data_IF_637370921943
#
_entry.id   IF_637370921943
#
_cell.length_a   1.000
_cell.length_b   1.000
_cell.length_c   1.000
_cell.angle_alpha   90.00
_cell.angle_beta   90.00
_cell.angle_gamma   90.00
#
_symmetry.space_group_name_H-M   'P 1'
#
loop_
_entity.id
_entity.type
_entity.pdbx_description
1 polymer ?
#
# COMPACT_ATOMS: atom_id res chain seq x y z
N UNK A 1 -46.15 -22.79 -44.29
CA UNK A 1 -46.89 -21.44 -42.73
C UNK A 1 -45.94 -21.88 -41.89
N UNK A 2 -45.48 -20.35 -41.80
CA UNK A 2 -44.38 -19.84 -40.86
C UNK A 2 -45.22 -20.09 -39.67
N UNK A 3 -44.90 -20.68 -38.57
CA UNK A 3 -45.06 -20.99 -37.21
C UNK A 3 -45.13 -19.91 -36.23
N UNK A 4 -43.68 -19.38 -36.49
CA UNK A 4 -42.77 -18.51 -35.89
C UNK A 4 -43.94 -16.96 -35.55
N UNK A 5 -44.44 -16.46 -36.51
CA UNK A 5 -45.17 -15.34 -36.32
C UNK A 5 -47.26 -15.81 -36.19
N UNK A 6 -47.29 -16.70 -36.21
CA UNK A 6 -48.55 -16.88 -35.44
C UNK A 6 -48.39 -17.41 -34.14
N UNK A 7 -47.34 -17.57 -33.81
CA UNK A 7 -47.22 -18.05 -32.25
C UNK A 7 -46.82 -16.86 -31.36
N UNK A 8 -46.08 -15.66 -31.90
CA UNK A 8 -45.81 -14.83 -31.30
C UNK A 8 -46.73 -13.66 -31.33
N UNK A 9 -48.09 -13.76 -32.04
CA UNK A 9 -49.74 -12.90 -32.16
C UNK A 9 -50.51 -13.75 -30.81
N UNK A 10 -50.61 -15.35 -30.54
CA UNK A 10 -50.84 -16.27 -29.72
C UNK A 10 -50.44 -15.94 -28.20
N UNK A 11 -49.32 -15.88 -28.46
CA UNK A 11 -48.32 -15.44 -26.78
C UNK A 11 -48.83 -13.70 -26.64
N UNK A 12 -49.36 -12.87 -26.96
CA UNK A 12 -49.54 -11.72 -26.99
C UNK A 12 -51.00 -11.28 -26.66
N UNK A 13 -51.29 -12.19 -26.75
CA UNK A 13 -52.59 -12.03 -26.93
C UNK A 13 -53.08 -13.08 -25.58
N UNK A 14 -52.41 -13.36 -24.46
CA UNK A 14 -52.21 -14.59 -23.66
C UNK A 14 -53.33 -15.71 -23.41
N UNK A 15 -53.72 -16.03 -24.73
CA UNK A 15 -54.68 -17.23 -24.80
C UNK A 15 -54.16 -18.62 -25.05
N UNK A 16 -54.98 -19.36 -24.25
CA UNK A 16 -54.29 -21.25 -23.85
C UNK A 16 -53.07 -20.96 -23.15
N UNK A 17 -52.65 -20.22 -21.80
CA UNK A 17 -51.48 -20.09 -21.04
C UNK A 17 -52.13 -21.10 -20.12
N UNK A 18 -51.51 -21.66 -19.78
CA UNK A 18 -51.33 -22.62 -18.36
C UNK A 18 -50.67 -22.90 -17.63
N UNK A 19 -49.50 -22.01 -17.84
CA UNK A 19 -48.28 -21.59 -16.53
C UNK A 19 -48.12 -20.47 -16.37
N UNK A 20 -47.96 -20.01 -15.05
CA UNK A 20 -47.86 -19.01 -14.79
C UNK A 20 -46.22 -18.88 -14.22
N UNK A 21 -44.90 -18.56 -14.51
CA UNK A 21 -43.91 -18.35 -13.86
C UNK A 21 -43.58 -17.00 -13.29
N UNK A 22 -42.80 -16.62 -11.91
CA UNK A 22 -42.91 -15.52 -11.51
C UNK A 22 -41.16 -15.21 -11.39
N UNK A 23 -40.71 -14.43 -12.10
CA UNK A 23 -39.40 -14.78 -12.06
C UNK A 23 -38.79 -13.20 -11.29
N UNK A 24 -37.57 -13.74 -11.39
CA UNK A 24 -36.50 -12.88 -10.43
C UNK A 24 -36.91 -12.26 -8.71
N UNK A 25 -36.26 -11.41 -8.11
CA UNK A 25 -36.23 -11.41 -7.00
C UNK A 25 -37.30 -10.29 -5.98
N UNK A 26 -37.72 -9.84 -5.44
CA UNK A 26 -38.25 -8.81 -5.09
C UNK A 26 -37.06 -7.79 -4.79
N UNK A 27 -37.41 -6.52 -4.91
CA UNK A 27 -38.23 -6.46 -5.75
C UNK A 27 -39.14 -6.39 -6.93
N UNK A 28 -38.14 -6.46 -7.75
CA UNK A 28 -37.89 -7.01 -9.48
C UNK A 28 -38.69 -7.82 -9.71
N UNK A 29 -39.61 -8.35 -9.58
CA UNK A 29 -40.52 -9.72 -9.91
C UNK A 29 -41.75 -9.13 -10.69
N UNK A 30 -40.97 -9.90 -12.03
CA UNK A 30 -42.49 -10.27 -12.90
C UNK A 30 -43.12 -11.89 -13.29
N UNK A 31 -44.49 -11.26 -13.52
CA UNK A 31 -45.36 -12.75 -13.89
C UNK A 31 -45.24 -12.78 -15.33
N UNK A 32 -45.21 -14.18 -15.66
CA UNK A 32 -44.80 -14.83 -17.46
C UNK A 32 -46.08 -15.63 -17.41
N UNK A 33 -46.80 -15.03 -18.27
CA UNK A 33 -48.08 -16.57 -18.50
C UNK A 33 -47.76 -17.13 -19.98
N UNK A 34 -47.68 -18.12 -19.62
CA UNK A 34 -47.00 -19.37 -20.73
C UNK A 34 -47.63 -20.68 -20.86
N UNK A 35 -46.72 -21.42 -21.93
CA UNK A 35 -47.48 -22.63 -22.46
C UNK A 35 -46.06 -23.65 -21.91
N UNK A 36 -47.04 -24.30 -20.94
CA UNK A 36 -46.01 -25.60 -20.43
C UNK A 36 -45.95 -26.69 -21.71
N UNK A 37 -46.45 -26.72 -22.79
CA UNK A 37 -45.66 -27.47 -23.46
C UNK A 37 -44.66 -27.13 -24.47
N UNK A 38 -44.63 -25.77 -24.97
CA UNK A 38 -43.76 -25.17 -25.51
C UNK A 38 -42.16 -25.19 -24.88
N UNK A 39 -42.70 -25.15 -23.13
CA UNK A 39 -41.28 -24.86 -22.41
C UNK A 39 -40.34 -26.21 -22.00
N UNK A 40 -41.54 -27.48 -22.21
CA UNK A 40 -41.10 -28.71 -21.85
C UNK A 40 -40.19 -29.29 -23.22
N UNK A 41 -40.82 -28.59 -24.41
CA UNK A 41 -40.40 -29.24 -25.35
C UNK A 41 -38.84 -28.55 -25.84
N UNK A 42 -38.51 -27.63 -25.68
CA UNK A 42 -37.72 -26.58 -25.81
C UNK A 42 -36.16 -26.57 -24.71
N UNK A 43 -36.79 -26.67 -23.85
CA UNK A 43 -36.16 -26.80 -22.32
C UNK A 43 -35.91 -28.00 -21.57
N UNK A 44 -35.06 -28.77 -21.08
CA UNK A 44 -34.91 -30.28 -20.53
C UNK A 44 -35.18 -29.97 -18.69
N UNK A 45 -34.23 -28.69 -18.52
CA UNK A 45 -35.32 -28.28 -17.24
C UNK A 45 -36.58 -27.85 -17.35
N UNK A 46 -36.98 -27.36 -17.88
CA UNK A 46 -38.28 -27.04 -18.09
C UNK A 46 -39.26 -28.13 -17.65
N UNK A 47 -38.94 -29.26 -18.91
CA UNK A 47 -39.33 -30.49 -18.52
C UNK A 47 -39.29 -31.34 -17.16
N UNK A 48 -37.96 -31.35 -16.58
CA UNK A 48 -38.03 -31.91 -15.45
C UNK A 48 -38.64 -31.36 -14.39
N UNK A 49 -39.15 -29.79 -14.46
CA UNK A 49 -39.07 -29.24 -13.37
C UNK A 49 -40.74 -29.10 -13.43
N UNK A 50 -41.19 -29.04 -14.64
CA UNK A 50 -42.68 -29.32 -15.04
C UNK A 50 -43.23 -30.24 -14.87
N UNK A 51 -42.41 -31.79 -14.40
CA UNK A 51 -42.75 -32.73 -13.83
C UNK A 51 -42.78 -33.09 -12.58
N UNK A 52 -42.09 -32.51 -11.84
CA UNK A 52 -42.01 -32.21 -10.43
C UNK A 52 -42.58 -31.45 -9.32
N UNK A 53 -42.95 -32.21 -8.29
CA UNK A 53 -43.74 -32.31 -6.68
C UNK A 53 -43.43 -30.58 -6.44
N UNK A 54 -42.43 -30.10 -7.06
CA UNK A 54 -42.32 -28.68 -6.73
C UNK A 54 -43.21 -27.58 -7.34
N UNK A 55 -44.34 -28.00 -8.49
CA UNK A 55 -45.12 -27.33 -9.31
C UNK A 55 -46.33 -26.62 -8.35
N UNK A 56 -47.13 -25.74 -8.39
CA UNK A 56 -48.30 -25.83 -7.68
C UNK A 56 -49.62 -25.02 -8.51
N UNK A 57 -50.49 -26.22 -8.52
CA UNK A 57 -51.46 -25.89 -9.41
C UNK A 57 -52.32 -25.37 -8.79
N UNK A 58 -52.93 -24.30 -9.15
CA UNK A 58 -54.09 -23.48 -8.79
C UNK A 58 -54.89 -22.91 -10.24
N UNK A 59 -56.49 -23.31 -9.75
CA UNK A 59 -57.21 -22.36 -10.75
C UNK A 59 -57.04 -23.23 -12.15
N UNK A 60 -56.67 -24.43 -12.25
CA UNK A 60 -56.24 -24.96 -13.34
C UNK A 60 -54.83 -24.63 -14.23
N UNK A 61 -53.87 -23.88 -13.76
CA UNK A 61 -52.54 -23.07 -13.78
C UNK A 61 -51.71 -23.66 -13.33
N UNK A 62 -50.31 -24.16 -13.78
CA UNK A 62 -49.14 -24.03 -13.24
C UNK A 62 -48.63 -22.88 -12.47
N UNK A 63 -48.31 -22.80 -11.44
CA UNK A 63 -47.44 -21.80 -10.79
C UNK A 63 -45.92 -22.57 -10.52
N UNK A 64 -44.81 -21.71 -11.27
CA UNK A 64 -43.40 -22.13 -10.40
C UNK A 64 -43.13 -20.35 -10.32
N UNK A 65 -41.83 -20.60 -9.40
CA UNK A 65 -41.25 -19.44 -9.48
C UNK A 65 -39.64 -19.73 -9.02
N UNK A 66 -38.83 -18.64 -10.05
CA UNK A 66 -37.46 -18.73 -10.43
C UNK A 66 -36.63 -17.47 -10.18
N UNK A 67 -36.05 -17.25 -9.14
CA UNK A 67 -35.29 -16.03 -8.92
C UNK A 67 -33.90 -15.81 -9.02
N UNK A 68 -33.16 -16.60 -9.52
CA UNK A 68 -31.66 -16.76 -10.00
C UNK A 68 -31.53 -16.24 -11.54
N UNK A 69 -32.90 -15.70 -12.39
CA UNK A 69 -32.79 -14.94 -14.09
C UNK A 69 -33.44 -13.59 -13.31
N UNK A 70 -33.30 -12.10 -13.94
CA UNK A 70 -33.64 -10.96 -14.21
C UNK A 70 -34.71 -11.10 -15.15
N UNK A 71 -35.85 -10.33 -14.78
CA UNK A 71 -37.03 -10.25 -15.51
C UNK A 71 -36.46 -9.46 -17.07
N UNK A 72 -35.77 -8.91 -17.09
CA UNK A 72 -35.28 -8.60 -18.77
C UNK A 72 -34.24 -9.57 -19.39
N UNK A 73 -33.10 -10.53 -18.56
CA UNK A 73 -32.56 -11.61 -19.08
C UNK A 73 -33.93 -12.61 -19.64
N UNK A 74 -34.63 -13.02 -18.61
CA UNK A 74 -35.60 -13.87 -18.74
C UNK A 74 -37.06 -13.60 -20.28
N UNK A 75 -37.09 -12.27 -20.47
CA UNK A 75 -37.80 -11.46 -21.34
C UNK A 75 -37.07 -12.13 -22.65
N UNK A 76 -35.52 -12.11 -23.03
CA UNK A 76 -35.06 -12.51 -24.05
C UNK A 76 -34.57 -14.06 -24.18
N UNK A 77 -35.09 -14.52 -23.23
CA UNK A 77 -35.08 -16.12 -23.36
C UNK A 77 -36.18 -16.45 -23.84
N UNK A 78 -37.26 -15.88 -23.47
CA UNK A 78 -38.86 -16.24 -23.72
C UNK A 78 -39.11 -15.88 -25.29
N UNK A 79 -38.66 -15.00 -25.72
CA UNK A 79 -38.60 -14.13 -26.89
C UNK A 79 -38.18 -15.77 -27.77
N UNK A 80 -36.64 -16.47 -27.62
CA UNK A 80 -35.94 -16.73 -28.51
C UNK A 80 -36.73 -18.66 -28.18
N UNK A 81 -37.40 -18.84 -26.92
CA UNK A 81 -38.44 -20.20 -27.08
C UNK A 81 -38.93 -19.98 -27.69
N UNK A 82 -39.93 -19.05 -28.18
CA UNK A 82 -41.27 -19.12 -28.76
C UNK A 82 -41.01 -18.86 -30.32
N UNK A 83 -39.61 -17.83 -30.75
CA UNK A 83 -39.66 -17.75 -32.41
C UNK A 83 -37.86 -17.85 -32.41
N UNK A 84 -37.60 -18.52 -32.02
CA UNK A 84 -35.99 -19.07 -32.49
C UNK A 84 -34.66 -17.97 -32.23
N UNK A 85 -35.55 -16.74 -32.45
CA UNK A 85 -34.38 -15.41 -32.28
C UNK A 85 -33.96 -14.82 -31.18
N UNK A 86 -32.65 -14.93 -31.06
CA UNK A 86 -32.23 -14.51 -30.31
C UNK A 86 -31.43 -12.77 -30.11
N UNK A 87 -32.29 -11.79 -29.10
CA UNK A 87 -32.37 -10.75 -29.38
C UNK A 87 -30.91 -10.22 -28.76
N UNK A 88 -29.89 -10.06 -29.37
CA UNK A 88 -28.52 -9.78 -28.81
C UNK A 88 -28.31 -8.49 -28.41
N UNK A 89 -27.95 -8.21 -27.34
CA UNK A 89 -27.93 -6.94 -26.82
C UNK A 89 -26.53 -6.41 -27.08
N UNK A 90 -26.04 -4.85 -27.14
CA UNK A 90 -24.45 -4.41 -27.72
C UNK A 90 -23.81 -4.47 -25.96
N UNK A 91 -24.26 -5.16 -25.00
CA UNK A 91 -23.69 -4.72 -24.36
C UNK A 91 -23.29 -6.45 -23.78
N UNK A 92 -21.69 -6.16 -23.26
CA UNK A 92 -21.26 -7.89 -22.86
C UNK A 92 -22.12 -8.17 -21.62
N UNK A 93 -21.93 -7.43 -20.69
CA UNK A 93 -22.45 -8.00 -19.58
C UNK A 93 -24.07 -8.83 -19.79
N UNK A 94 -24.85 -8.33 -20.23
CA UNK A 94 -25.89 -8.80 -20.72
C UNK A 94 -25.60 -10.20 -21.62
N UNK A 95 -24.99 -10.00 -22.36
CA UNK A 95 -25.15 -11.61 -23.14
C UNK A 95 -24.53 -12.36 -22.44
N UNK A 96 -23.02 -12.17 -21.22
CA UNK A 96 -22.96 -12.77 -20.56
C UNK A 96 -24.00 -13.73 -19.85
N UNK A 97 -24.83 -12.53 -18.79
CA UNK A 97 -26.15 -13.00 -17.79
C UNK A 97 -27.37 -13.82 -18.92
N UNK A 98 -27.12 -13.37 -19.94
CA UNK A 98 -28.19 -14.35 -20.94
C UNK A 98 -27.12 -15.66 -21.08
N UNK A 99 -26.12 -15.58 -21.42
CA UNK A 99 -25.32 -17.25 -21.51
C UNK A 99 -25.72 -18.03 -20.45
N UNK A 100 -25.38 -17.69 -19.01
CA UNK A 100 -25.28 -17.80 -18.08
C UNK A 100 -26.75 -18.64 -17.63
N UNK A 101 -27.66 -18.10 -18.22
CA UNK A 101 -29.36 -18.07 -17.81
C UNK A 101 -29.78 -19.24 -18.98
N UNK A 102 -29.48 -19.32 -19.74
CA UNK A 102 -29.31 -20.13 -20.87
C UNK A 102 -29.16 -21.19 -20.57
N UNK A 103 -27.69 -21.21 -20.07
CA UNK A 103 -27.28 -23.09 -19.57
C UNK A 103 -27.83 -23.20 -18.02
N UNK A 104 -28.34 -22.03 -16.82
CA UNK A 104 -28.99 -22.68 -16.02
C UNK A 104 -31.20 -23.18 -16.56
N UNK A 105 -31.23 -23.39 -17.71
CA UNK A 105 -32.12 -23.54 -18.14
C UNK A 105 -32.07 -24.88 -19.22
N UNK A 106 -31.17 -25.10 -19.30
CA UNK A 106 -30.19 -26.33 -20.20
C UNK A 106 -31.32 -26.09 -22.07
N UNK A 107 -30.40 -24.21 -22.40
CA UNK A 107 -31.03 -24.26 -23.44
C UNK A 107 -29.51 -24.25 -24.40
N UNK A 108 -29.05 -25.66 -24.23
CA UNK A 108 -28.05 -26.00 -25.03
C UNK A 108 -27.42 -24.89 -26.77
N UNK A 109 -28.26 -25.30 -27.64
CA UNK A 109 -28.56 -24.80 -28.76
C UNK A 109 -27.91 -22.85 -28.45
N UNK A 110 -29.24 -22.04 -27.76
CA UNK A 110 -28.88 -21.18 -27.04
C UNK A 110 -27.65 -20.30 -27.14
N UNK A 111 -27.00 -21.34 -26.07
CA UNK A 111 -25.53 -21.17 -25.41
C UNK A 111 -24.53 -21.28 -26.36
N UNK A 112 -24.52 -22.30 -27.39
CA UNK A 112 -23.44 -22.29 -28.74
C UNK A 112 -23.90 -20.83 -29.35
N UNK A 113 -25.20 -20.59 -30.01
CA UNK A 113 -25.18 -19.65 -30.39
C UNK A 113 -24.59 -17.96 -29.61
N UNK A 114 -24.72 -17.91 -28.20
CA UNK A 114 -24.18 -17.03 -27.72
C UNK A 114 -22.73 -16.96 -27.54
N UNK A 115 -22.02 -17.86 -27.51
CA UNK A 115 -20.72 -18.19 -27.67
C UNK A 115 -19.85 -17.70 -28.74
N UNK A 116 -20.79 -18.12 -30.15
CA UNK A 116 -19.97 -17.88 -31.11
C UNK A 116 -20.47 -16.26 -31.10
N UNK A 117 -21.47 -15.52 -30.96
CA UNK A 117 -21.67 -14.18 -31.32
C UNK A 117 -20.89 -13.67 -30.50
N UNK A 118 -20.14 -13.92 -28.75
CA UNK A 118 -19.67 -13.49 -27.95
C UNK A 118 -18.21 -13.21 -28.57
N UNK A 119 -17.73 -14.57 -29.78
CA UNK A 119 -16.19 -14.70 -29.70
C UNK A 119 -16.49 -13.42 -30.84
N UNK A 120 -16.66 -13.59 -31.55
CA UNK A 120 -17.06 -11.95 -32.85
C UNK A 120 -16.36 -10.97 -32.82
N UNK A 121 -16.36 -10.47 -31.58
CA UNK A 121 -15.50 -8.87 -30.82
C UNK A 121 -15.02 -9.42 -29.70
N UNK A 122 -13.68 -10.37 -30.28
CA UNK A 122 -12.87 -10.39 -29.33
C UNK A 122 -12.10 -9.06 -28.24
N UNK A 123 -11.98 -7.77 -29.16
CA UNK A 123 -11.69 -6.72 -28.10
C UNK A 123 -12.95 -6.38 -27.34
N UNK A 124 -13.60 -6.12 -27.69
CA UNK A 124 -14.90 -6.26 -26.58
C UNK A 124 -15.00 -7.24 -25.46
N UNK A 125 -15.30 -8.46 -25.79
CA UNK A 125 -14.82 -9.33 -24.30
C UNK A 125 -13.00 -8.88 -23.68
N UNK A 126 -12.26 -8.89 -24.15
CA UNK A 126 -10.49 -8.23 -23.77
C UNK A 126 -11.01 -6.86 -22.49
N UNK A 127 -12.05 -5.99 -23.09
CA UNK A 127 -12.77 -4.54 -22.22
C UNK A 127 -13.34 -4.92 -21.09
N UNK A 128 -13.77 -6.08 -20.89
CA UNK A 128 -14.91 -6.71 -20.20
C UNK A 128 -14.19 -8.31 -19.75
N UNK A 129 -12.87 -8.26 -19.05
CA UNK A 129 -12.38 -9.44 -19.13
C UNK A 129 -12.64 -10.16 -17.79
N UNK A 130 -13.06 -9.33 -17.18
CA UNK A 130 -13.79 -9.92 -15.59
C UNK A 130 -14.73 -10.15 -15.18
N UNK A 131 -15.84 -9.97 -15.86
CA UNK A 131 -16.96 -10.44 -16.21
C UNK A 131 -17.11 -11.85 -17.17
N UNK A 132 -16.07 -12.31 -18.13
CA UNK A 132 -15.84 -13.43 -18.89
C UNK A 132 -15.38 -14.61 -17.59
N UNK A 133 -14.28 -13.97 -16.46
CA UNK A 133 -13.54 -15.07 -15.62
C UNK A 133 -14.88 -15.57 -14.63
N UNK A 134 -15.94 -15.09 -14.50
CA UNK A 134 -16.60 -15.57 -13.66
C UNK A 134 -18.17 -16.64 -14.52
N UNK A 135 -18.29 -16.23 -15.86
CA UNK A 135 -18.59 -17.39 -16.55
C UNK A 135 -17.81 -18.69 -16.70
N UNK A 136 -16.54 -18.35 -16.85
CA UNK A 136 -15.97 -19.41 -17.45
C UNK A 136 -15.06 -20.02 -15.70
N UNK A 137 -15.02 -20.09 -14.68
CA UNK A 137 -15.11 -20.25 -13.37
C UNK A 137 -16.23 -21.07 -13.31
N UNK A 138 -17.50 -20.67 -13.31
CA UNK A 138 -18.49 -21.33 -12.62
C UNK A 138 -18.88 -22.35 -13.65
N UNK A 139 -18.29 -22.48 -14.70
CA UNK A 139 -19.12 -23.64 -16.15
C UNK A 139 -17.65 -24.16 -16.94
N UNK A 140 -17.69 -25.02 -16.57
CA UNK A 140 -16.07 -25.74 -17.53
C UNK A 140 -16.90 -26.17 -19.35
N UNK A 141 -17.96 -26.35 -19.29
CA UNK A 141 -18.37 -27.07 -20.70
C UNK A 141 -18.43 -26.06 -21.63
N UNK A 142 -18.31 -24.60 -21.69
CA UNK A 142 -18.49 -23.08 -22.54
C UNK A 142 -17.22 -22.98 -22.58
N UNK A 143 -16.47 -24.39 -23.89
CA UNK A 143 -15.74 -24.82 -24.37
C UNK A 143 -14.50 -23.43 -25.24
N UNK A 144 -14.73 -22.93 -26.05
CA UNK A 144 -14.68 -22.10 -26.96
C UNK A 144 -14.41 -21.09 -26.05
N UNK A 145 -15.30 -20.20 -25.16
CA UNK A 145 -15.21 -19.17 -24.10
C UNK A 145 -14.41 -19.76 -23.49
N UNK A 146 -14.07 -20.54 -22.62
CA UNK A 146 -12.99 -21.02 -21.83
C UNK A 146 -12.03 -21.37 -21.94
N UNK A 147 -11.09 -21.91 -23.79
CA UNK A 147 -10.47 -21.64 -24.68
C UNK A 147 -9.97 -20.28 -24.63
N UNK A 148 -10.54 -19.52 -25.32
CA UNK A 148 -10.52 -18.20 -25.03
C UNK A 148 -9.80 -17.40 -24.05
N UNK A 149 -10.44 -17.31 -23.11
CA UNK A 149 -10.10 -16.66 -21.82
C UNK A 149 -8.70 -17.47 -21.08
N UNK A 150 -8.40 -18.66 -20.97
CA UNK A 150 -7.12 -19.48 -21.05
C UNK A 150 -5.89 -18.88 -21.73
N UNK A 151 -6.15 -18.81 -22.96
CA UNK A 151 -4.86 -18.49 -24.17
C UNK A 151 -4.52 -16.89 -24.06
N UNK A 152 -6.04 -16.00 -23.83
CA UNK A 152 -5.49 -14.30 -23.41
C UNK A 152 -4.64 -14.14 -22.24
N UNK A 153 -5.15 -14.92 -20.97
CA UNK A 153 -4.47 -15.01 -20.03
C UNK A 153 -3.11 -15.55 -19.87
N UNK A 154 -2.85 -16.50 -20.78
CA UNK A 154 -1.24 -16.76 -21.04
C UNK A 154 -0.81 -16.10 -21.91
N UNK A 155 -1.25 -15.17 -22.88
CA UNK A 155 -0.56 -14.39 -23.64
C UNK A 155 -0.11 -13.18 -23.19
N UNK A 156 -1.11 -12.96 -22.17
CA UNK A 156 -1.02 -11.35 -21.19
C UNK A 156 -1.68 -11.27 -19.66
N UNK A 157 -1.13 -11.98 -19.01
CA UNK A 157 -2.02 -11.87 -17.73
C UNK A 157 -2.48 -10.36 -16.99
N UNK A 158 -1.69 -9.14 -17.66
CA UNK A 158 -1.88 -7.84 -17.38
C UNK A 158 -3.55 -7.27 -18.29
N UNK A 159 -3.87 -8.12 -18.73
CA UNK A 159 -5.00 -7.64 -19.33
C UNK A 159 -6.66 -7.69 -18.73
N UNK A 160 -6.11 -8.71 -17.27
CA UNK A 160 -7.41 -8.41 -16.24
C UNK A 160 -7.36 -6.97 -15.51
N UNK A 161 -5.61 -6.53 -15.58
CA UNK A 161 -5.76 -5.22 -14.54
C UNK A 161 -5.80 -4.15 -15.46
N UNK A 162 -6.06 -4.41 -17.07
CA UNK A 162 -6.22 -3.22 -17.62
C UNK A 162 -8.04 -3.24 -18.12
N UNK A 163 -8.51 -4.03 -17.97
CA UNK A 163 -10.25 -4.40 -17.77
C UNK A 163 -11.28 -3.57 -17.41
N UNK A 164 -11.53 -2.73 -18.16
CA UNK A 164 -12.91 -1.94 -18.02
C UNK A 164 -13.80 -1.86 -16.75
N UNK A 165 -14.04 -3.43 -16.57
CA UNK A 165 -14.70 -3.77 -15.38
C UNK A 165 -14.07 -3.88 -14.29
N UNK A 166 -12.61 -3.93 -14.25
CA UNK A 166 -11.98 -4.50 -13.03
C UNK A 166 -12.46 -4.36 -11.66
N UNK A 167 -12.86 -3.11 -11.60
CA UNK A 167 -13.79 -2.87 -10.35
C UNK A 167 -14.77 -3.73 -9.92
N UNK A 168 -15.06 -4.49 -10.48
CA UNK A 168 -16.30 -5.63 -10.53
C UNK A 168 -15.79 -6.99 -9.63
N UNK A 169 -14.52 -6.97 -9.87
CA UNK A 169 -14.03 -8.42 -9.44
C UNK A 169 -13.49 -8.63 -8.09
N UNK A 170 -14.42 -9.92 -7.76
CA UNK A 170 -14.19 -10.50 -6.40
C UNK A 170 -12.48 -10.04 -5.76
N UNK A 171 -12.70 -9.96 -4.58
CA UNK A 171 -11.75 -9.88 -3.76
C UNK A 171 -10.85 -11.24 -3.90
N UNK A 172 -11.30 -12.46 -3.62
CA UNK A 172 -10.61 -13.52 -3.62
C UNK A 172 -10.05 -13.82 -5.09
N UNK A 173 -10.43 -13.83 -6.63
CA UNK A 173 -10.03 -13.51 -7.52
C UNK A 173 -8.78 -12.95 -7.62
N UNK A 174 -9.23 -11.57 -7.88
CA UNK A 174 -7.97 -10.73 -7.26
C UNK A 174 -6.78 -10.78 -6.45
N UNK A 175 -6.87 -11.89 -5.37
CA UNK A 175 -6.26 -11.93 -4.27
C UNK A 175 -5.06 -13.02 -5.44
N UNK A 176 -5.86 -13.98 -5.43
CA UNK A 176 -5.24 -15.25 -6.34
C UNK A 176 -4.36 -14.63 -7.97
N UNK A 177 -4.60 -13.69 -8.12
CA UNK A 177 -4.54 -13.05 -9.56
C UNK A 177 -2.99 -12.46 -9.30
N UNK A 178 -2.99 -12.02 -8.11
CA UNK A 178 -1.74 -10.64 -7.54
C UNK A 178 -0.31 -12.00 -6.99
N UNK A 179 -1.06 -12.78 -6.45
CA UNK A 179 -0.46 -14.07 -6.15
C UNK A 179 0.36 -14.88 -6.89
N UNK A 180 -0.10 -15.28 -8.25
CA UNK A 180 0.06 -16.16 -9.09
C UNK A 180 0.73 -15.08 -10.20
N UNK A 181 0.56 -14.30 -10.60
CA UNK A 181 0.94 -13.34 -11.93
C UNK A 181 2.03 -12.23 -11.24
N UNK A 182 3.33 -12.41 -11.52
CA UNK A 182 4.43 -11.30 -11.55
C UNK A 182 4.33 -10.07 -12.03
N UNK A 183 3.01 -9.07 -11.68
CA UNK A 183 3.11 -7.87 -12.08
C UNK A 183 3.98 -6.78 -11.56
N UNK A 184 3.99 -5.88 -12.23
CA UNK A 184 4.49 -4.74 -11.33
C UNK A 184 4.15 -4.08 -10.61
N UNK A 185 4.80 -4.32 -9.06
CA UNK A 185 4.12 -3.88 -7.70
C UNK A 185 3.25 -2.38 -7.81
N UNK A 186 3.80 -1.44 -8.70
CA UNK A 186 2.88 -0.25 -8.77
C UNK A 186 1.75 -0.51 -9.82
N UNK A 187 1.84 -1.13 -10.77
CA UNK A 187 0.51 -0.92 -11.16
C UNK A 187 -0.84 -2.16 -10.19
N UNK A 188 -0.05 -2.92 -9.54
CA UNK A 188 -1.07 -3.65 -8.66
C UNK A 188 -1.51 -2.33 -7.80
N UNK A 189 -0.44 -2.47 -7.18
CA UNK A 189 -0.67 -1.10 -6.11
C UNK A 189 -2.18 0.18 -6.49
N UNK A 190 -1.81 0.55 -7.54
CA UNK A 190 -2.57 1.29 -8.37
C UNK A 190 -3.85 0.51 -8.69
N UNK A 191 -4.01 -0.53 -9.17
CA UNK A 191 -5.80 -1.46 -8.91
C UNK A 191 -6.17 -1.64 -7.82
N UNK A 192 -5.16 -1.71 -6.77
CA UNK A 192 -5.99 -2.28 -6.25
C UNK A 192 -6.68 -0.67 -4.81
N UNK A 193 -5.83 0.07 -4.99
CA UNK A 193 -6.62 1.42 -4.73
C UNK A 193 -7.98 1.65 -5.50
N UNK A 194 -8.00 1.84 -6.63
CA UNK A 194 -9.30 1.79 -7.58
C UNK A 194 -10.46 0.77 -7.30
N UNK A 195 -10.16 -0.51 -7.26
CA UNK A 195 -10.70 -1.48 -6.64
C UNK A 195 -11.38 -1.16 -5.75
N UNK A 196 -10.60 -0.94 -4.40
CA UNK A 196 -10.94 -0.43 -2.79
C UNK A 196 -11.83 1.07 -2.96
N UNK A 197 -11.83 1.76 -3.54
CA UNK A 197 -12.56 2.63 -3.42
C UNK A 197 -14.12 2.36 -3.88
N UNK A 198 -13.82 1.26 -5.18
CA UNK A 198 -15.37 1.25 -6.18
C UNK A 198 -16.20 0.02 -5.28
N UNK A 199 -15.62 -0.71 -4.50
CA UNK A 199 -16.36 -1.36 -3.32
C UNK A 199 -17.02 -0.32 -2.14
N UNK A 200 -16.83 0.66 -1.94
CA UNK A 200 -17.04 2.04 -0.69
C UNK A 200 -17.41 2.69 -1.31
N UNK A 201 -18.97 2.48 -1.34
CA UNK A 201 -20.06 3.10 -2.78
C UNK A 201 -20.34 4.80 -2.22
N UNK A 202 -19.72 4.76 -1.37
CA UNK A 202 -19.66 6.90 -0.74
C UNK A 202 -18.03 7.40 -0.53
N UNK A 203 -17.15 6.76 -1.33
CA UNK A 203 -15.61 7.85 -0.97
C UNK A 203 -15.25 8.97 -1.54
N UNK A 204 -15.22 10.07 -0.81
CA UNK A 204 -14.69 11.19 -2.22
C UNK A 204 -13.29 10.73 -2.79
N UNK A 205 -13.02 11.66 -3.94
CA UNK A 205 -12.37 11.24 -5.02
C UNK A 205 -10.79 10.91 -4.40
N UNK A 206 -10.39 11.73 -3.23
CA UNK A 206 -9.12 12.04 -2.38
C UNK A 206 -9.35 11.14 -0.81
N UNK A 207 -7.80 10.48 -0.23
CA UNK A 207 -7.71 10.12 0.82
C UNK A 207 -8.00 11.36 1.73
N UNK A 208 -7.73 12.49 1.54
CA UNK A 208 -7.26 13.25 2.41
C UNK A 208 -9.13 13.73 3.21
N UNK A 209 -9.93 13.17 2.38
CA UNK A 209 -11.27 13.55 2.68
C UNK A 209 -12.40 12.60 3.40
N UNK A 210 -11.58 11.01 3.27
CA UNK A 210 -12.40 10.43 4.12
C UNK A 210 -12.13 10.54 5.63
N UNK A 211 -13.26 10.08 6.18
CA UNK A 211 -13.88 10.29 7.56
C UNK A 211 -13.07 8.24 8.18
N UNK A 212 -13.04 8.66 9.45
CA UNK A 212 -12.40 7.66 10.47
C UNK A 212 -12.99 6.07 9.99
N UNK A 213 -14.44 5.83 9.65
CA UNK A 213 -15.25 5.06 9.65
C UNK A 213 -14.60 4.49 8.02
N UNK A 214 -14.41 4.98 6.78
CA UNK A 214 -14.12 5.05 5.45
C UNK A 214 -12.42 4.36 5.64
N UNK A 215 -11.26 5.00 6.57
CA UNK A 215 -10.28 4.61 6.46
C UNK A 215 -10.04 3.04 7.18
N UNK A 216 -11.00 2.87 8.23
CA UNK A 216 -10.95 1.61 8.67
C UNK A 216 -11.60 0.25 7.90
N UNK A 217 -12.68 0.40 6.75
CA UNK A 217 -12.95 -0.17 5.58
C UNK A 217 -12.07 -0.40 4.85
N UNK A 218 -11.33 0.57 4.18
CA UNK A 218 -10.33 0.66 3.21
C UNK A 218 -8.94 0.08 3.96
N UNK A 219 -8.77 0.02 4.88
CA UNK A 219 -7.77 -1.27 5.36
C UNK A 219 -7.59 -2.37 5.48
N UNK A 220 -8.99 -2.99 5.92
CA UNK A 220 -9.96 -4.11 6.07
C UNK A 220 -9.81 -4.52 4.79
N UNK A 221 -9.94 -3.78 3.21
CA UNK A 221 -10.19 -4.35 2.19
C UNK A 221 -8.73 -4.87 1.44
N UNK A 222 -7.70 -3.52 2.17
CA UNK A 222 -6.13 -4.01 1.40
C UNK A 222 -5.39 -5.05 2.05
N UNK A 223 -5.61 -4.96 3.45
CA UNK A 223 -5.01 -5.76 4.02
C UNK A 223 -4.35 -7.16 3.55
N UNK A 224 -5.40 -7.77 3.27
CA UNK A 224 -4.74 -9.15 2.74
C UNK A 224 -4.02 -8.78 1.34
N UNK A 225 -3.92 -8.24 0.29
CA UNK A 225 -3.22 -7.81 -0.41
C UNK A 225 -1.72 -7.33 -0.17
N UNK A 226 -1.71 -6.45 1.21
CA UNK A 226 0.02 -5.90 1.62
C UNK A 226 1.05 -7.12 0.85
N UNK A 227 1.06 -7.99 1.82
CA UNK A 227 2.19 -9.37 1.79
C UNK A 227 2.62 -9.61 0.15
N UNK A 228 1.52 -9.70 -0.76
CA UNK A 228 1.76 -9.78 -1.96
C UNK A 228 2.06 -8.61 -2.76
N UNK A 229 2.39 -7.58 -2.15
CA UNK A 229 3.46 -6.48 -3.06
C UNK A 229 4.41 -5.87 -2.31
N UNK A 230 5.37 -6.07 -3.71
CA UNK A 230 7.14 -5.87 -3.11
C UNK A 230 6.92 -4.85 -3.52
N UNK A 231 6.65 -3.84 -2.06
CA UNK A 231 6.88 -2.17 -2.22
C UNK A 231 8.58 -1.91 -1.67
N UNK A 232 9.25 -2.94 -2.12
CA UNK A 232 10.55 -2.68 -1.94
C UNK A 232 11.26 -2.39 -3.60
N UNK A 233 10.64 -3.30 -4.13
CA UNK A 233 10.33 -2.82 -5.88
C UNK A 233 9.92 -1.74 -6.30
N UNK A 234 9.50 -0.72 -5.64
CA UNK A 234 8.40 0.39 -6.38
C UNK A 234 9.35 1.45 -6.57
N UNK A 235 9.58 2.08 -7.45
CA UNK A 235 10.33 3.30 -7.10
C UNK A 235 10.20 4.49 -6.53
N UNK A 236 10.59 4.53 -5.61
CA UNK A 236 10.72 5.80 -4.56
C UNK A 236 9.95 6.72 -4.89
N UNK A 237 10.17 7.80 -6.06
CA UNK A 237 8.97 8.54 -6.45
C UNK A 237 7.70 8.19 -6.70
N UNK A 238 7.45 6.84 -6.83
CA UNK A 238 6.36 6.34 -7.49
C UNK A 238 5.87 6.06 -5.92
N UNK A 239 6.00 5.26 -4.64
CA UNK A 239 5.85 5.21 -3.64
C UNK A 239 5.20 6.61 -3.01
N UNK A 240 6.18 7.54 -3.20
CA UNK A 240 6.04 8.64 -2.34
C UNK A 240 4.61 9.44 -3.04
N UNK A 241 4.53 9.58 -4.30
CA UNK A 241 3.33 9.88 -5.03
C UNK A 241 1.88 8.89 -4.98
N UNK A 242 2.52 7.84 -5.48
CA UNK A 242 0.91 6.86 -5.28
C UNK A 242 0.62 6.03 -3.68
N UNK A 243 1.30 5.39 -3.35
CA UNK A 243 1.59 4.59 -2.35
C UNK A 243 1.52 5.50 -0.60
N UNK A 244 2.53 6.42 -0.40
CA UNK A 244 2.28 6.98 0.57
C UNK A 244 1.16 7.83 1.39
N UNK A 245 -0.17 8.91 -0.08
CA UNK A 245 -0.84 9.27 0.51
C UNK A 245 -1.85 8.15 1.74
N UNK A 246 -1.57 6.77 1.42
CA UNK A 246 -2.31 5.77 1.96
C UNK A 246 -1.64 5.24 3.62
N UNK A 247 -0.62 6.01 3.95
CA UNK A 247 -0.26 5.59 5.00
C UNK A 247 -0.63 4.87 6.41
N UNK A 248 -1.84 5.86 6.53
CA UNK A 248 -2.83 5.31 7.72
C UNK A 248 -3.56 4.08 7.37
N UNK A 249 -3.58 3.50 6.16
CA UNK A 249 -4.05 2.07 6.28
C UNK A 249 -2.71 0.90 6.50
N UNK A 250 -1.48 0.98 5.87
CA UNK A 250 -0.46 0.59 6.39
C UNK A 250 -0.19 0.51 7.76
N UNK A 251 0.47 -0.77 7.61
CA UNK A 251 1.10 -0.74 9.43
C UNK A 251 2.04 -0.05 9.94
N UNK A 252 2.50 1.00 10.69
CA UNK A 252 3.32 2.09 11.11
C UNK A 252 5.13 1.17 11.08
N UNK A 253 5.50 0.39 11.32
CA UNK A 253 6.63 -0.26 11.30
C UNK A 253 7.05 -0.80 10.54
N UNK A 254 6.28 -1.29 9.31
CA UNK A 254 6.15 -1.68 7.78
C UNK A 254 6.62 -0.85 7.26
N UNK A 255 5.86 0.27 6.98
CA UNK A 255 5.92 1.50 6.68
C UNK A 255 7.39 2.00 6.51
N UNK A 256 7.70 2.24 8.29
CA UNK A 256 9.00 2.62 8.55
C UNK A 256 9.58 1.70 7.96
N UNK A 257 9.65 0.16 7.37
CA UNK A 257 11.03 -0.42 6.87
C UNK A 257 11.25 -0.28 5.77
N UNK A 258 10.04 -0.20 4.89
CA UNK A 258 9.87 0.42 3.18
C UNK A 258 11.11 1.60 3.31
N UNK A 259 10.19 2.79 4.23
CA UNK A 259 11.43 4.15 3.99
C UNK A 259 12.62 3.51 4.54
N UNK A 260 13.32 3.12 5.65
CA UNK A 260 14.44 3.04 6.02
C UNK A 260 14.96 2.35 4.83
N UNK A 261 14.92 1.31 4.00
CA UNK A 261 15.04 0.20 2.85
C UNK A 261 15.68 1.71 1.84
N UNK A 262 14.69 2.38 1.06
CA UNK A 262 15.11 3.58 0.61
C UNK A 262 16.04 4.30 0.79
N UNK A 263 16.29 4.34 1.98
CA UNK A 263 17.04 5.55 2.49
C UNK A 263 18.67 4.94 2.83
N UNK A 264 18.72 3.32 2.45
CA UNK A 264 20.62 2.67 2.37
C UNK A 264 20.32 2.58 1.14
N UNK A 265 20.03 2.68 0.04
CA UNK A 265 19.54 2.07 -1.64
C UNK A 265 21.33 3.13 -1.40
N UNK A 266 22.33 2.31 -2.29
CA UNK A 266 23.78 2.81 -2.75
C UNK A 266 23.20 3.36 -3.79
N UNK A 267 22.17 2.96 -4.68
CA UNK A 267 22.02 3.79 -6.17
C UNK A 267 21.28 5.04 -5.85
N UNK A 268 20.84 5.82 -5.17
CA UNK A 268 19.94 6.60 -4.98
C UNK A 268 21.23 7.41 -3.94
N UNK A 269 21.96 7.15 -2.78
CA UNK A 269 23.13 7.68 -2.22
C UNK A 269 24.28 7.89 -2.81
N UNK A 270 24.40 7.36 -4.15
CA UNK A 270 25.95 7.58 -5.09
C UNK A 270 25.56 9.18 -5.89
N UNK A 271 24.09 9.68 -6.05
CA UNK A 271 23.70 10.31 -7.01
C UNK A 271 23.38 12.45 -6.27
N UNK A 272 23.61 11.77 -4.74
CA UNK A 272 23.38 13.16 -3.67
C UNK A 272 24.73 13.46 -2.84
N UNK A 273 25.24 14.71 -3.00
CA UNK A 273 26.06 15.06 -2.70
C UNK A 273 25.96 16.23 -1.37
N UNK A 274 26.14 15.53 0.13
CA UNK A 274 25.72 16.68 0.67
C UNK A 274 27.48 17.71 1.14
N UNK A 275 27.64 18.76 1.09
CA UNK A 275 28.90 19.47 1.07
C UNK A 275 29.02 19.71 2.90
N UNK A 276 30.04 19.68 2.99
CA UNK A 276 30.40 19.28 4.74
C UNK A 276 32.47 19.69 4.39
N UNK A 277 32.35 20.76 5.14
CA UNK A 277 34.02 20.55 5.66
C UNK A 277 33.76 20.01 6.99
N UNK A 278 34.59 18.54 6.76
CA UNK A 278 34.42 17.43 7.47
C UNK A 278 36.15 16.61 6.96
N UNK A 279 37.13 16.87 8.45
CA UNK A 279 38.20 16.06 7.88
C UNK A 279 38.06 14.06 8.22
N UNK A 280 36.77 14.05 8.59
CA UNK A 280 36.25 12.53 9.53
C UNK A 280 35.08 11.83 8.43
N UNK A 281 34.44 12.41 7.42
CA UNK A 281 33.47 11.89 6.56
C UNK A 281 33.51 12.49 5.43
N UNK A 282 33.42 11.77 4.50
CA UNK A 282 32.96 12.04 3.16
C UNK A 282 31.44 13.05 3.04
N UNK A 283 31.03 13.14 1.90
CA UNK A 283 29.68 14.02 1.82
C UNK A 283 28.76 12.98 1.58
N UNK A 284 28.95 11.80 0.86
CA UNK A 284 28.07 10.81 0.62
C UNK A 284 27.72 9.86 2.13
N UNK A 285 28.56 10.19 3.07
CA UNK A 285 28.12 9.66 4.46
C UNK A 285 27.53 10.70 4.77
N UNK A 286 27.93 12.04 4.75
CA UNK A 286 26.86 13.42 5.31
C UNK A 286 25.85 13.60 4.76
N UNK A 287 25.69 12.94 3.49
CA UNK A 287 23.93 12.64 3.26
C UNK A 287 23.40 12.07 3.80
N UNK A 288 24.02 10.36 3.98
CA UNK A 288 23.33 9.65 4.89
C UNK A 288 22.72 9.82 6.45
N UNK A 289 23.73 11.22 7.24
CA UNK A 289 23.22 11.74 8.30
C UNK A 289 22.66 12.87 8.18
N UNK A 290 22.26 13.24 7.30
CA UNK A 290 21.57 14.23 7.47
C UNK A 290 19.79 13.57 6.90
N UNK A 291 19.84 12.81 6.29
CA UNK A 291 18.63 11.66 6.26
C UNK A 291 17.80 11.12 7.08
N UNK A 292 18.93 10.80 8.17
CA UNK A 292 18.67 10.71 9.16
C UNK A 292 18.12 11.21 10.59
N UNK A 293 18.95 12.26 10.56
CA UNK A 293 18.51 13.60 10.97
C UNK A 293 16.73 14.03 10.74
N UNK A 294 16.89 13.69 9.29
CA UNK A 294 15.40 14.58 8.77
C UNK A 294 14.09 13.04 8.84
N UNK A 295 14.57 12.48 9.00
CA UNK A 295 13.48 11.13 9.28
C UNK A 295 13.15 10.85 10.66
N UNK A 296 13.91 11.47 11.94
CA UNK A 296 13.72 11.78 13.31
C UNK A 296 13.51 12.95 13.19
N UNK A 297 13.72 14.40 12.48
CA UNK A 297 12.96 15.77 12.49
C UNK A 297 11.78 15.64 12.77
N UNK A 298 10.84 14.98 11.36
CA UNK A 298 9.59 14.99 11.25
C UNK A 298 9.10 14.08 10.29
N UNK A 299 8.82 12.83 10.80
CA UNK A 299 8.39 11.10 10.39
C UNK A 299 7.45 11.37 9.10
N UNK A 300 6.37 12.56 9.35
CA UNK A 300 5.23 12.58 8.52
C UNK A 300 5.55 13.36 7.63
N UNK A 301 6.78 14.05 7.12
CA UNK A 301 7.05 15.56 6.65
C UNK A 301 8.12 14.93 5.71
N UNK A 302 8.54 13.89 5.95
CA UNK A 302 9.96 13.27 5.45
C UNK A 302 8.80 12.77 3.68
N UNK A 303 7.74 11.91 4.11
CA UNK A 303 6.96 11.72 3.17
C UNK A 303 6.69 12.68 2.20
N UNK A 304 6.54 13.52 2.57
CA UNK A 304 6.17 14.87 1.52
C UNK A 304 6.86 15.07 1.21
N UNK A 305 8.17 15.58 1.02
CA UNK A 305 9.35 16.50 0.28
C UNK A 305 10.00 15.78 -0.58
N UNK A 306 9.66 14.36 -1.02
CA UNK A 306 10.40 13.46 -2.05
C UNK A 306 9.77 13.98 -3.02
N UNK A 307 9.10 14.93 -3.25
CA UNK A 307 8.89 15.62 -4.56
C UNK A 307 9.71 16.61 -5.22
N UNK A 308 10.57 16.87 -4.72
CA UNK A 308 12.19 17.39 -5.23
C UNK A 308 13.24 16.90 -4.36
N UNK A 309 14.61 16.80 -5.72
CA UNK A 309 15.66 16.31 -5.12
C UNK A 309 16.08 17.39 -4.76
N UNK A 310 15.63 18.57 -4.39
CA UNK A 310 16.28 19.91 -4.74
C UNK A 310 16.20 20.90 -2.78
N UNK A 311 15.39 19.74 -2.15
CA UNK A 311 15.91 20.16 -0.93
C UNK A 311 16.84 19.40 0.23
N UNK A 312 17.37 18.75 0.03
CA UNK A 312 18.32 17.82 0.97
C UNK A 312 19.31 18.17 1.83
N UNK A 313 19.38 19.72 1.98
CA UNK A 313 20.96 20.29 2.45
C UNK A 313 20.83 21.11 3.74
N UNK A 314 20.41 19.83 4.98
CA UNK A 314 20.95 20.42 6.28
C UNK A 314 22.19 21.06 5.92
N UNK A 315 22.73 22.49 6.02
CA UNK A 315 23.77 22.86 5.84
C UNK A 315 24.53 22.42 7.06
N UNK A 316 25.90 21.87 7.47
CA UNK A 316 26.23 21.40 8.63
C UNK A 316 27.45 22.85 8.33
N UNK A 317 27.50 24.02 9.68
CA UNK A 317 28.76 24.60 10.08
C UNK A 317 29.47 24.19 11.31
N UNK A 318 30.54 23.74 10.82
CA UNK A 318 31.95 23.02 12.03
C UNK A 318 31.81 24.54 12.97
N UNK A 319 31.57 24.17 13.97
CA UNK A 319 32.22 24.38 14.95
C UNK A 319 33.45 24.80 15.92
N UNK A 320 33.20 23.01 15.91
CA UNK A 320 34.87 22.53 16.37
C UNK A 320 35.43 21.40 15.94
N UNK A 321 36.85 21.67 15.65
CA UNK A 321 37.04 20.98 15.10
C UNK A 321 38.78 20.44 16.10
N UNK A 322 38.94 19.34 17.02
CA UNK A 322 39.81 18.96 17.67
C UNK A 322 41.75 19.53 17.29
N UNK A 323 41.96 19.36 15.97
CA UNK A 323 43.54 19.53 15.33
C UNK A 323 43.30 21.01 14.99
N UNK A 324 42.26 21.42 15.15
CA UNK A 324 42.15 23.54 14.92
C UNK A 324 42.03 24.37 16.31
N UNK A 325 41.13 24.09 17.11
CA UNK A 325 40.61 24.77 18.21
C UNK A 325 41.13 23.89 19.88
N UNK A 326 41.38 22.67 19.88
CA UNK A 326 41.86 22.41 21.05
C UNK A 326 41.10 20.69 21.28
N UNK A 327 41.17 19.91 22.14
CA UNK A 327 40.98 19.20 22.63
C UNK A 327 40.09 18.58 24.14
N UNK A 328 39.50 20.17 24.44
CA UNK A 328 39.65 20.35 26.20
C UNK A 328 37.76 20.69 26.24
N UNK A 329 37.52 20.29 27.20
CA UNK A 329 35.86 20.21 27.62
C UNK A 329 35.40 22.09 27.37
N UNK A 330 36.84 22.89 28.07
CA UNK A 330 36.75 24.18 28.05
C UNK A 330 35.91 24.85 26.60
N UNK A 331 36.83 24.27 25.51
CA UNK A 331 36.89 24.14 24.03
C UNK A 331 36.22 24.19 23.50
N UNK A 332 35.01 22.78 24.00
CA UNK A 332 33.82 22.50 23.52
C UNK A 332 32.68 23.18 24.22
N UNK A 333 32.40 23.27 25.10
CA UNK A 333 31.58 24.39 25.64
C UNK A 333 31.60 25.87 25.09
N UNK A 334 32.84 26.57 24.90
CA UNK A 334 33.05 27.82 24.40
C UNK A 334 32.45 28.06 22.63
N UNK A 335 32.23 27.37 22.54
CA UNK A 335 31.92 26.85 21.03
C UNK A 335 30.61 26.26 20.59
N UNK A 336 30.08 25.34 21.30
CA UNK A 336 29.06 24.45 20.97
C UNK A 336 27.61 24.88 22.01
N UNK A 337 27.90 25.23 23.41
CA UNK A 337 26.58 25.64 24.19
C UNK A 337 26.03 26.51 24.08
N UNK A 338 24.80 26.57 23.77
CA UNK A 338 23.53 27.13 23.66
C UNK A 338 23.34 27.08 21.49
N UNK A 339 24.04 26.34 20.82
CA UNK A 339 23.97 26.44 19.16
C UNK A 339 23.24 25.72 19.42
N UNK A 340 21.97 25.22 19.74
CA UNK A 340 21.21 24.36 19.53
C UNK A 340 21.22 22.86 18.83
N UNK A 341 21.02 22.17 17.83
CA UNK A 341 21.30 21.08 17.24
C UNK A 341 22.87 20.62 16.93
N UNK A 342 23.24 19.72 17.17
CA UNK A 342 24.48 19.71 16.49
C UNK A 342 24.97 18.00 16.54
N UNK A 343 26.09 17.46 14.97
CA UNK A 343 26.28 16.33 15.03
C UNK A 343 27.79 16.43 15.72
N UNK A 344 27.91 15.35 15.98
CA UNK A 344 29.24 15.25 16.73
C UNK A 344 29.76 13.98 16.14
N UNK A 345 31.17 14.01 15.68
CA UNK A 345 31.70 13.10 14.83
C UNK A 345 33.05 12.62 15.20
N UNK A 346 33.90 11.68 15.49
CA UNK A 346 34.46 11.14 16.21
C UNK A 346 35.32 10.03 15.32
N UNK A 347 36.60 9.96 15.31
CA UNK A 347 37.37 9.14 14.54
C UNK A 347 37.94 8.59 15.73
N UNK A 348 38.24 7.48 16.04
CA UNK A 348 39.09 6.23 16.87
C UNK A 348 40.48 6.06 16.55
N UNK A 349 41.26 6.65 17.33
CA UNK A 349 43.11 6.23 16.72
C UNK A 349 42.96 4.72 16.87
N UNK A 350 44.47 4.70 15.77
CA UNK A 350 44.88 4.14 15.21
C UNK A 350 43.74 2.55 14.65
N UNK A 351 42.76 3.07 14.50
CA UNK A 351 41.59 2.24 14.09
C UNK A 351 41.21 3.30 12.75
N UNK A 352 39.65 2.12 12.43
CA UNK A 352 39.50 2.77 10.63
C UNK A 352 37.61 3.12 11.73
N UNK A 353 36.96 3.08 12.56
CA UNK A 353 36.05 3.36 12.93
C UNK A 353 35.75 4.87 13.58
N UNK A 354 34.41 5.48 12.82
CA UNK A 354 33.67 6.78 12.89
C UNK A 354 32.59 6.60 13.59
N UNK A 355 32.79 6.89 14.52
CA UNK A 355 31.30 6.85 15.56
C UNK A 355 30.99 8.86 16.03
N UNK A 356 29.72 9.00 16.55
CA UNK A 356 29.56 10.29 16.57
C UNK A 356 27.95 9.84 16.94
N UNK A 357 27.21 10.97 17.34
CA UNK A 357 25.66 11.76 17.85
C UNK A 357 25.51 12.54 17.22
N UNK A 358 23.69 12.46 16.76
CA UNK A 358 23.45 13.16 16.54
C UNK A 358 22.02 14.02 18.16
N UNK A 359 22.51 15.55 18.49
CA UNK A 359 21.54 16.07 19.77
C UNK A 359 20.83 17.19 18.68
N UNK A 360 19.52 16.78 18.80
CA UNK A 360 18.67 17.59 18.44
C UNK A 360 18.31 18.95 19.25
N UNK A 361 19.08 19.39 20.55
CA UNK A 361 19.07 20.30 21.76
C UNK A 361 20.46 21.00 22.21
N UNK A 362 20.23 22.20 22.45
CA UNK A 362 21.70 22.64 22.73
C UNK A 362 21.92 22.02 23.73
N UNK A 363 23.64 22.03 23.56
CA UNK A 363 24.61 21.94 24.84
C UNK A 363 24.91 23.25 26.11
N UNK A 364 24.76 22.21 26.99
CA UNK A 364 25.33 23.36 28.47
C UNK A 364 26.06 23.14 29.17
N UNK A 365 27.03 23.99 29.51
CA UNK A 365 28.13 23.82 30.65
C UNK A 365 27.23 23.57 32.63
N UNK A 366 25.91 24.20 32.49
CA UNK A 366 25.34 23.68 34.04
C UNK A 366 24.40 22.30 34.12
N UNK A 367 25.57 21.97 34.76
CA UNK A 367 25.36 20.64 34.86
C UNK A 367 23.63 19.99 35.48
N UNK A 368 23.28 18.66 34.75
CA UNK A 368 22.15 17.90 34.75
C UNK A 368 22.04 16.72 33.55
N UNK A 369 21.20 16.29 33.81
CA UNK A 369 20.71 15.46 32.20
C UNK A 369 19.65 16.19 32.62
N UNK A 370 18.85 15.90 30.73
CA UNK A 370 17.75 17.14 30.82
C UNK A 370 16.52 17.36 31.66
N UNK A 371 16.48 17.75 32.43
CA UNK A 371 15.68 17.95 33.53
C UNK A 371 15.44 19.62 33.63
N UNK A 372 15.52 20.74 32.45
CA UNK A 372 15.03 21.90 32.84
C UNK A 372 13.34 21.35 32.19
N UNK A 373 13.23 21.69 33.52
CA UNK A 373 11.38 21.49 33.99
C UNK A 373 10.55 22.78 33.26
N UNK A 374 10.95 23.42 32.76
CA UNK A 374 10.62 24.57 32.04
C UNK A 374 9.92 24.36 30.80
N UNK A 375 10.88 22.85 30.01
CA UNK A 375 10.57 22.65 28.39
C UNK A 375 10.20 20.73 28.89
N UNK A 376 9.35 20.18 29.46
CA UNK A 376 8.28 19.49 28.82
C UNK A 376 9.15 18.24 29.73
N UNK A 377 8.65 17.40 31.14
CA UNK A 377 8.64 16.45 31.30
C UNK A 377 7.70 15.18 30.71
N UNK A 378 6.62 16.13 29.45
CA UNK A 378 6.56 15.35 28.78
C UNK A 378 6.88 15.06 27.36
N UNK A 379 8.06 15.42 26.54
CA UNK A 379 8.55 15.63 25.35
C UNK A 379 8.87 14.16 25.21
N UNK A 380 8.32 13.04 24.80
CA UNK A 380 9.01 11.48 24.12
C UNK A 380 10.08 11.50 23.05
N UNK A 381 10.66 12.94 23.31
CA UNK A 381 11.78 13.16 22.06
C UNK A 381 12.70 11.96 21.73
N UNK A 382 12.76 11.12 21.12
CA UNK A 382 13.78 10.12 20.83
C UNK A 382 14.07 10.23 18.98
N UNK A 383 14.36 11.76 19.35
CA UNK A 383 15.02 12.46 17.95
C UNK A 383 17.33 12.19 17.94
N UNK A 384 17.22 12.39 19.84
CA UNK A 384 18.73 11.48 19.48
C UNK A 384 19.05 10.35 19.09
N UNK A 385 20.64 10.18 18.42
CA UNK A 385 21.08 8.91 17.83
C UNK A 385 22.49 9.13 18.08
N UNK A 386 22.73 7.83 18.29
CA UNK A 386 24.52 7.70 18.40
C UNK A 386 24.69 6.45 16.81
N UNK A 387 25.85 6.64 16.00
CA UNK A 387 25.87 5.70 15.42
C UNK A 387 27.68 5.38 14.90
N UNK A 388 27.90 4.29 14.24
CA UNK A 388 28.80 3.91 13.57
C UNK A 388 29.15 3.89 12.30
N UNK A 389 29.87 4.23 11.21
CA UNK A 389 30.00 4.70 10.12
C UNK A 389 30.57 3.36 9.28
N UNK A 390 30.61 2.78 8.35
CA UNK A 390 31.46 1.88 7.66
C UNK A 390 32.07 2.67 6.98
N UNK A 391 33.41 2.80 6.44
CA UNK A 391 33.94 3.90 5.48
C UNK A 391 33.97 2.99 3.80
N UNK A 392 33.56 1.62 3.57
CA UNK A 392 33.86 0.71 2.71
C UNK A 392 32.40 0.79 2.16
N UNK A 393 31.39 0.12 2.91
CA UNK A 393 29.98 -0.26 2.76
C UNK A 393 29.03 0.41 3.97
N UNK A 394 28.42 1.67 3.35
CA UNK A 394 26.86 2.48 4.13
C UNK A 394 26.26 1.75 4.57
N UNK A 395 25.68 0.55 4.01
CA UNK A 395 24.53 -0.45 4.89
C UNK A 395 25.08 -1.05 5.63
N UNK A 396 26.17 -1.37 5.93
CA UNK A 396 27.11 -2.17 7.42
C UNK A 396 26.97 -1.00 8.74
N UNK A 397 26.82 0.50 8.41
CA UNK A 397 26.55 1.31 9.47
C UNK A 397 25.60 1.36 10.19
N UNK A 398 25.92 1.35 11.80
CA UNK A 398 24.94 0.46 12.55
C UNK A 398 24.99 2.28 13.17
N UNK A 399 23.15 2.27 13.31
CA UNK A 399 22.27 4.00 13.84
C UNK A 399 21.58 3.01 15.54
N UNK A 400 21.45 3.33 16.06
CA UNK A 400 21.20 3.09 17.81
C UNK A 400 20.33 4.43 18.19
N UNK A 401 19.47 4.48 18.03
CA UNK A 401 18.26 5.47 18.56
C UNK A 401 18.03 5.24 19.90
N UNK A 402 17.78 6.03 20.84
CA UNK A 402 17.98 6.69 22.60
C UNK A 402 16.26 5.51 22.77
N UNK A 403 16.50 5.03 23.81
CA UNK A 403 15.42 4.35 24.10
C UNK A 403 14.69 5.24 24.69
N UNK A 404 15.12 6.04 25.95
CA UNK A 404 14.36 7.51 26.61
C UNK A 404 14.79 8.62 26.67
N UNK A 405 14.03 9.97 26.08
CA UNK A 405 14.40 11.09 25.93
C UNK A 405 15.59 11.64 26.85
N UNK A 406 14.96 10.99 28.54
CA UNK A 406 16.16 11.78 29.51
C UNK A 406 17.50 11.38 29.41
N UNK A 407 17.63 9.98 29.10
CA UNK A 407 19.12 9.76 28.82
C UNK A 407 19.76 9.88 27.90
N UNK A 408 18.46 11.19 26.86
CA UNK A 408 19.61 11.06 25.70
C UNK A 408 20.87 11.97 25.80
N UNK A 409 21.22 12.65 26.22
CA UNK A 409 22.52 13.54 26.68
C UNK A 409 22.74 13.90 28.07
N UNK A 410 23.77 14.26 28.79
CA UNK A 410 24.40 14.88 29.78
C UNK A 410 24.61 16.20 29.17
N UNK A 411 24.65 16.81 30.78
CA UNK A 411 25.34 18.22 30.57
C UNK A 411 25.94 18.84 31.79
N UNK A 412 27.21 19.47 31.81
CA UNK A 412 27.97 19.84 33.14
C UNK A 412 29.34 20.09 32.38
N UNK A 413 29.80 21.18 33.12
CA UNK A 413 31.18 21.78 32.83
C UNK A 413 32.54 21.00 32.49
N UNK A 414 32.22 20.23 32.95
CA UNK A 414 33.51 19.25 32.94
C UNK A 414 33.59 18.05 32.46
N UNK A 415 32.50 17.96 30.88
CA UNK A 415 31.43 17.29 29.93
C UNK A 415 32.01 17.78 28.52
N UNK A 416 32.54 16.61 28.08
CA UNK A 416 32.37 17.16 26.42
C UNK A 416 30.99 16.77 25.69
N UNK A 417 31.03 16.04 24.93
CA UNK A 417 29.86 15.62 24.15
C UNK A 417 29.50 14.11 24.87
N UNK A 418 28.30 14.16 25.43
CA UNK A 418 27.72 13.14 26.11
C UNK A 418 26.18 12.53 25.79
N UNK A 419 26.15 11.18 25.12
CA UNK A 419 25.05 10.56 24.36
C UNK A 419 25.05 9.59 26.09
N UNK A 420 24.00 9.41 26.32
CA UNK A 420 23.49 8.08 27.24
C UNK A 420 23.25 8.76 28.38
N UNK A 421 23.45 9.88 29.18
CA UNK A 421 23.05 10.63 30.49
C UNK A 421 24.26 10.52 31.04
N UNK A 422 24.23 10.41 32.49
CA UNK A 422 25.27 10.15 33.42
C UNK A 422 25.94 8.87 33.55
N UNK A 423 25.54 8.04 32.56
CA UNK A 423 26.67 7.01 32.27
C UNK A 423 26.20 6.42 30.65
N UNK A 424 26.83 6.99 30.02
CA UNK A 424 27.06 7.25 28.72
C UNK A 424 27.30 6.60 27.78
N UNK A 425 26.39 6.27 26.73
CA UNK A 425 26.81 4.74 25.91
C UNK A 425 27.68 5.60 25.06
N UNK A 426 28.07 6.60 24.83
CA UNK A 426 28.99 7.60 23.61
C UNK A 426 29.60 8.96 24.72
N UNK A 427 30.96 9.20 25.31
CA UNK A 427 31.39 10.18 25.95
C UNK A 427 32.68 10.44 24.87
N UNK A 428 32.77 11.66 24.71
CA UNK A 428 34.38 12.40 23.84
C UNK A 428 34.67 13.17 25.30
N UNK A 429 36.24 13.44 24.71
CA UNK A 429 36.83 14.48 26.09
C UNK A 429 36.39 13.77 27.13
N UNK A 430 36.81 12.69 27.48
CA UNK A 430 36.93 12.43 29.04
C UNK A 430 37.85 12.64 29.23
N UNK A 431 38.13 13.17 31.23
CA UNK A 431 39.12 13.81 31.70
C UNK A 431 39.75 15.10 31.24
N UNK A 432 38.87 15.88 30.52
CA UNK A 432 39.55 16.67 29.52
C UNK A 432 40.97 16.26 28.72
N UNK A 433 40.95 15.09 27.97
CA UNK A 433 41.58 14.43 27.36
C UNK A 433 41.13 13.76 26.09
N UNK A 434 42.06 13.59 24.89
CA UNK A 434 41.63 13.09 23.70
C UNK A 434 41.06 11.42 23.86
N UNK A 435 40.39 11.47 25.02
CA UNK A 435 39.79 10.41 25.05
C UNK A 435 38.20 9.99 25.26
N UNK A 436 37.83 9.19 24.87
CA UNK A 436 36.42 8.54 24.90
C UNK A 436 36.13 7.27 25.56
N UNK A 437 34.43 7.29 25.82
CA UNK A 437 34.28 6.06 26.43
C UNK A 437 33.22 5.60 25.61
N UNK A 438 32.76 4.22 25.23
CA UNK A 438 31.73 3.45 24.51
C UNK A 438 30.83 2.70 25.32
N UNK A 439 30.04 2.00 25.45
CA UNK A 439 29.67 1.40 25.94
C UNK A 439 28.08 1.47 25.43
N UNK A 440 27.19 0.03 25.57
CA UNK A 440 25.70 0.27 25.47
C UNK A 440 24.55 0.03 26.65
N UNK A 441 23.94 0.77 26.90
CA UNK A 441 23.06 1.30 28.01
C UNK A 441 21.97 1.59 27.45
N UNK A 442 21.72 2.85 27.17
CA UNK A 442 20.61 4.11 26.95
C UNK A 442 20.56 4.29 25.41
N UNK A 443 21.18 3.74 24.81
CA UNK A 443 20.80 3.70 23.49
C UNK A 443 20.45 2.11 22.67
N UNK A 444 19.65 1.86 21.51
CA UNK A 444 19.20 0.38 21.39
C UNK A 444 20.29 -0.57 21.02
N UNK A 445 21.15 -0.12 20.13
CA UNK A 445 22.36 -0.51 19.60
C UNK A 445 23.50 -0.69 20.14
N UNK A 446 24.81 -1.60 20.05
CA UNK A 446 25.71 -1.20 20.34
C UNK A 446 26.72 -0.85 19.24
N UNK A 447 27.69 0.30 19.60
CA UNK A 447 27.98 0.71 18.09
C UNK A 447 29.30 0.41 17.79
N UNK A 448 30.13 0.13 18.81
CA UNK A 448 31.47 -0.41 18.85
C UNK A 448 31.39 -1.78 19.72
N UNK A 449 32.28 -2.74 18.83
CA UNK A 449 32.73 -4.23 19.43
C UNK A 449 33.68 -4.41 20.49
N UNK A 450 34.43 -2.82 20.63
CA UNK A 450 35.32 -3.12 21.56
C UNK A 450 34.97 -1.76 23.08
N UNK A 451 34.53 -2.28 24.41
CA UNK A 451 33.51 -1.40 25.21
C UNK A 451 34.70 -0.70 26.07
N UNK A 452 34.83 0.72 26.36
CA UNK A 452 35.45 0.83 27.77
C UNK A 452 36.22 2.22 26.52
N UNK A 453 37.06 2.82 27.36
CA UNK A 453 37.67 3.55 26.77
C UNK A 453 38.86 3.35 25.51
N UNK A 454 38.41 4.67 24.80
CA UNK A 454 39.58 4.80 23.55
C UNK A 454 40.32 6.43 23.01
N UNK A 455 41.42 5.72 22.54
CA UNK A 455 42.10 7.31 21.98
C UNK A 455 41.18 8.14 21.21
N UNK A 456 41.12 9.44 20.63
CA UNK A 456 40.53 10.08 19.44
C UNK A 456 41.84 10.10 19.03
N UNK A 457 41.31 10.33 17.28
CA UNK A 457 42.32 10.81 16.84
C UNK A 457 42.36 12.42 15.98
N UNK A 458 41.02 12.74 15.76
CA UNK A 458 40.13 13.66 15.22
C UNK A 458 38.56 14.01 15.78
N UNK A 459 37.95 14.90 16.12
CA UNK A 459 36.19 14.88 16.74
C UNK A 459 36.06 16.63 16.41
N UNK A 460 34.77 16.61 15.70
CA UNK A 460 34.40 17.19 14.93
C UNK A 460 33.13 17.70 15.28
N UNK A 461 32.50 18.72 15.91
CA UNK A 461 30.77 19.12 16.27
C UNK A 461 30.64 19.87 15.01
N UNK A 462 29.64 19.85 14.74
CA UNK A 462 28.97 20.80 13.47
C UNK A 462 27.66 21.03 14.26
N UNK A 463 27.12 22.55 13.88
CA UNK A 463 25.88 22.89 13.96
C UNK A 463 24.37 22.63 12.61
N UNK A 464 23.79 21.53 13.35
CA UNK A 464 22.80 21.24 12.22
C UNK A 464 21.29 22.50 11.83
N UNK A 465 22.14 23.61 10.81
CA UNK A 465 21.36 24.17 10.13
C UNK A 465 19.92 24.21 9.51
N UNK A 466 18.97 24.48 9.94
CA UNK A 466 17.61 24.83 9.29
C UNK A 466 16.72 23.37 10.11
N UNK A 467 17.28 22.73 11.05
CA UNK A 467 16.21 21.79 12.05
C UNK A 467 15.37 22.79 12.95
N UNK A 468 14.11 22.33 12.76
CA UNK A 468 13.26 22.85 13.38
C UNK A 468 12.83 22.17 14.94
N UNK A 469 13.45 22.53 16.02
CA UNK A 469 12.78 21.76 17.32
C UNK A 469 11.30 22.10 17.75
N UNK A 470 10.49 22.81 16.78
CA UNK A 470 9.41 23.53 17.67
C UNK A 470 8.14 22.93 16.84
N UNK A 471 8.21 21.75 15.91
CA UNK A 471 7.24 21.40 15.46
C UNK A 471 5.90 20.63 15.20
N UNK A 472 6.00 20.29 16.93
CA UNK A 472 5.31 19.44 18.02
C UNK A 472 4.06 20.67 18.28
N UNK A 473 4.07 21.76 18.13
CA UNK A 473 3.05 22.69 19.07
C UNK A 473 2.04 23.01 18.13
N UNK A 474 2.12 22.84 16.76
CA UNK A 474 0.67 23.79 15.69
C UNK A 474 -0.31 22.35 15.49
N UNK A 475 -0.21 21.15 15.96
CA UNK A 475 -1.07 19.63 15.93
C UNK A 475 -2.57 20.02 16.46
N UNK A 476 -2.76 20.77 17.78
CA UNK A 476 -3.56 20.83 19.07
C UNK A 476 -4.20 22.38 18.79
N UNK A 477 -4.94 22.62 17.73
CA UNK A 477 -5.59 23.61 17.46
C UNK A 477 -6.85 23.87 16.40
#
# INVERSE_FOLDING_TARGET
MNMSDSSIKIVDAGAFCDLEITIGEKPNTAIFRLHSVILKNRSNYFKDILSSDKIKKENNILKYQKENISVEIFHIIFKYIYSDIIDFTSDVKTNIALLIAADDLCLNDMCSAIEAKLLNDKELLKKNFVTITHAVNKFDHFTNLLQFYKNTLQEDPTIMLKANDFTTINREIFLDLVSIYPFKPIEVWNKLIEWAFAQIKQLPSEISICTSDNISTLKDLIQPFISHIKFKDIAPHEFSQKVKPYKQILNSDFYIEILEYYSFDDSIISKCRTDIDSLIINSEQAFLLANLIKILENPSVYASISKRLDIFFYKFTLLVRGSRDGYTTSTFHNLCDGKGPTLTIARVKKTNEIIGGFNPYSWYSEGGDCTDDSYRRDSPDRRSFIFSLDRKNLENSVFSKVKSGECAHFNGEDVGPNFGGKNADLALLCFDQNEGKCVKKNYETRIRDNTGQFDIDEYEVFHVNGYNCNNLLYINQ
#
